data_IF_555916817705
#
_entry.id   IF_555916817705
#
_cell.length_a   1.000
_cell.length_b   1.000
_cell.length_c   1.000
_cell.angle_alpha   90.00
_cell.angle_beta   90.00
_cell.angle_gamma   90.00
#
_symmetry.space_group_name_H-M   'P 1'
#
loop_
_entity.id
_entity.type
_entity.pdbx_description
1 polymer ?
#
# COMPACT_ATOMS: atom_id res chain seq x y z
N UNK A 1 5.78 -6.76 8.35
CA UNK A 1 7.05 -5.81 8.22
C UNK A 1 6.55 -5.20 6.75
N UNK A 2 6.60 -3.49 6.84
CA UNK A 2 6.27 -2.54 6.22
C UNK A 2 7.33 -3.06 4.73
N UNK A 3 6.67 -3.20 3.75
CA UNK A 3 6.73 -3.69 2.52
C UNK A 3 6.76 -1.76 1.74
N UNK A 4 6.76 -1.03 2.06
CA UNK A 4 7.02 0.71 2.14
C UNK A 4 8.20 0.84 1.79
N UNK A 5 8.97 0.98 -0.08
CA UNK A 5 9.55 1.46 -0.31
C UNK A 5 9.79 2.90 -1.00
N UNK A 6 10.75 3.92 -0.80
CA UNK A 6 11.39 5.00 -1.74
C UNK A 6 12.29 5.13 -2.95
N UNK A 7 11.90 5.14 -3.62
CA UNK A 7 12.81 5.72 -4.81
C UNK A 7 13.10 6.88 -5.43
N UNK A 8 13.84 7.06 -5.99
CA UNK A 8 14.14 8.28 -6.72
C UNK A 8 14.52 7.57 -8.55
N UNK A 9 13.98 7.98 -9.40
CA UNK A 9 14.10 7.58 -10.86
C UNK A 9 14.90 8.83 -11.51
N UNK A 10 15.65 8.75 -12.08
CA UNK A 10 16.79 10.09 -13.13
C UNK A 10 15.59 10.42 -13.99
N UNK A 11 15.54 11.54 -15.26
CA UNK A 11 14.98 11.54 -15.88
C UNK A 11 15.09 10.76 -17.43
N UNK A 12 13.59 10.66 -17.46
CA UNK A 12 13.60 8.73 -19.24
C UNK A 12 14.51 7.89 -18.06
N UNK A 13 15.17 7.91 -17.04
CA UNK A 13 15.47 6.35 -16.41
C UNK A 13 14.40 5.28 -15.54
N UNK A 14 15.02 4.08 -15.84
CA UNK A 14 13.91 3.13 -15.40
C UNK A 14 14.86 2.32 -14.26
N UNK A 15 13.70 2.02 -13.22
CA UNK A 15 14.17 1.07 -12.53
C UNK A 15 12.96 -0.31 -12.15
N UNK A 16 14.05 -1.22 -11.29
CA UNK A 16 13.17 -2.14 -10.81
C UNK A 16 12.69 -2.22 -9.72
N UNK A 17 11.68 -2.39 -9.31
CA UNK A 17 10.84 -1.79 -8.12
C UNK A 17 10.78 -3.96 -7.50
N UNK A 18 10.14 -4.33 -8.41
CA UNK A 18 10.51 -6.16 -8.10
C UNK A 18 10.54 -7.25 -9.15
N UNK A 19 11.58 -7.88 -9.13
CA UNK A 19 11.65 -8.98 -9.85
C UNK A 19 11.82 -10.44 -9.23
N UNK A 20 11.10 -11.48 -9.72
CA UNK A 20 11.52 -12.95 -9.40
C UNK A 20 11.53 -13.91 -10.77
N UNK A 21 12.32 -14.61 -10.24
CA UNK A 21 13.17 -15.53 -11.24
C UNK A 21 13.13 -16.91 -10.77
N UNK A 22 12.31 -17.69 -10.52
CA UNK A 22 12.30 -19.21 -9.84
C UNK A 22 12.44 -19.88 -11.14
N UNK A 23 13.13 -21.10 -11.56
CA UNK A 23 13.06 -21.28 -12.30
C UNK A 23 12.74 -23.43 -11.90
N UNK A 24 12.31 -23.84 -10.92
CA UNK A 24 11.86 -24.47 -10.43
C UNK A 24 10.32 -24.76 -10.30
N UNK A 25 9.78 -23.39 -9.47
CA UNK A 25 8.60 -23.62 -9.09
C UNK A 25 7.77 -21.92 -9.61
N UNK A 26 6.81 -22.12 -10.25
CA UNK A 26 6.67 -21.02 -10.70
C UNK A 26 5.68 -20.25 -9.43
N UNK A 27 6.11 -18.99 -9.12
CA UNK A 27 5.16 -17.77 -8.66
C UNK A 27 3.94 -17.43 -8.60
N UNK A 28 3.18 -17.12 -7.91
CA UNK A 28 2.45 -16.19 -8.28
C UNK A 28 2.61 -14.33 -7.71
N UNK A 29 2.62 -13.54 -8.81
CA UNK A 29 2.76 -11.78 -8.87
C UNK A 29 2.17 -11.29 -8.06
N UNK A 30 3.01 -10.64 -7.28
CA UNK A 30 2.52 -9.72 -6.45
C UNK A 30 1.98 -8.57 -7.02
N UNK A 31 0.63 -7.83 -6.27
CA UNK A 31 0.36 -6.58 -6.37
C UNK A 31 1.32 -5.60 -6.23
N UNK A 32 1.47 -4.62 -7.10
CA UNK A 32 2.34 -3.14 -6.83
C UNK A 32 1.44 -1.96 -6.70
N UNK A 33 1.61 -1.19 -5.28
CA UNK A 33 0.80 -0.28 -4.87
C UNK A 33 1.73 0.47 -5.01
N UNK A 34 1.52 1.96 -6.13
CA UNK A 34 2.62 2.80 -6.50
C UNK A 34 1.71 4.11 -6.16
N UNK A 35 2.83 5.18 -5.40
CA UNK A 35 2.31 6.12 -5.27
C UNK A 35 3.42 7.07 -6.11
N UNK A 36 2.69 8.34 -6.52
CA UNK A 36 3.77 8.99 -7.31
C UNK A 36 3.65 10.36 -6.17
N UNK A 37 4.98 11.04 -5.90
CA UNK A 37 5.23 11.84 -5.19
C UNK A 37 5.79 13.12 -5.90
N UNK A 38 6.04 12.93 -7.04
CA UNK A 38 6.64 13.73 -8.04
C UNK A 38 5.57 14.66 -8.53
N UNK A 39 6.06 15.74 -9.76
CA UNK A 39 5.34 16.69 -10.01
C UNK A 39 5.26 16.36 -11.90
N UNK A 40 5.67 14.79 -11.89
CA UNK A 40 5.99 14.59 -13.56
C UNK A 40 5.59 12.55 -13.61
N UNK A 41 4.47 12.91 -14.69
CA UNK A 41 4.19 11.19 -14.53
C UNK A 41 5.42 9.90 -14.73
N UNK A 42 4.72 8.91 -14.14
CA UNK A 42 5.76 7.79 -14.32
C UNK A 42 4.88 6.97 -14.87
N UNK A 43 5.49 5.78 -15.82
CA UNK A 43 4.82 4.51 -16.33
C UNK A 43 5.45 3.21 -15.15
N UNK A 44 4.02 2.13 -14.48
CA UNK A 44 4.57 0.86 -14.32
C UNK A 44 4.39 0.45 -15.07
N UNK A 45 5.33 -0.72 -15.64
CA UNK A 45 4.94 -1.69 -16.77
C UNK A 45 5.04 -2.99 -16.07
N UNK A 46 4.36 -4.20 -15.69
CA UNK A 46 4.91 -5.56 -15.61
C UNK A 46 5.21 -6.58 -16.82
N UNK A 47 6.15 -7.19 -16.76
CA UNK A 47 6.82 -8.12 -17.59
C UNK A 47 6.55 -9.80 -16.80
N UNK A 48 6.58 -10.61 -17.70
CA UNK A 48 6.83 -11.66 -17.58
C UNK A 48 7.66 -12.80 -19.10
N UNK A 49 8.16 -13.57 -18.44
CA UNK A 49 8.63 -14.78 -19.33
C UNK A 49 8.50 -16.25 -18.99
N UNK A 50 8.70 -16.89 -19.70
CA UNK A 50 8.66 -18.41 -19.73
C UNK A 50 10.33 -18.81 -18.88
N UNK A 51 10.47 -19.98 -18.43
CA UNK A 51 11.93 -20.27 -18.36
C UNK A 51 13.11 -19.62 -18.93
N UNK A 52 12.57 -20.20 -20.67
CA UNK A 52 13.44 -19.62 -21.46
C UNK A 52 12.60 -18.70 -22.07
N UNK A 53 13.86 -17.61 -22.54
CA UNK A 53 13.45 -16.33 -23.46
C UNK A 53 13.06 -15.19 -23.24
N UNK A 54 12.63 -14.40 -24.16
CA UNK A 54 12.55 -12.38 -23.58
C UNK A 54 11.34 -12.22 -22.65
N UNK A 55 11.83 -11.34 -21.94
CA UNK A 55 10.37 -11.02 -21.83
C UNK A 55 9.46 -10.23 -22.17
N UNK A 56 8.37 -10.35 -22.13
CA UNK A 56 7.18 -9.73 -22.69
C UNK A 56 6.59 -9.06 -21.73
N UNK A 57 5.87 -7.44 -22.11
CA UNK A 57 5.14 -6.80 -21.46
C UNK A 57 3.63 -7.83 -21.11
N UNK A 58 2.87 -7.20 -20.23
CA UNK A 58 2.17 -7.97 -19.54
C UNK A 58 0.61 -7.05 -19.57
N UNK A 59 1.43 -5.52 -19.14
CA UNK A 59 0.37 -4.57 -18.59
C UNK A 59 1.36 -3.67 -18.43
N UNK A 60 0.95 -2.14 -18.52
CA UNK A 60 1.22 -1.21 -17.69
C UNK A 60 0.23 -0.09 -17.33
N UNK A 61 0.57 0.76 -16.27
CA UNK A 61 -0.31 1.96 -15.47
C UNK A 61 1.05 3.34 -15.76
N UNK A 62 -0.01 4.26 -16.27
CA UNK A 62 0.36 5.51 -15.48
C UNK A 62 -0.14 5.63 -14.49
N UNK A 63 0.80 6.38 -13.87
CA UNK A 63 0.47 7.37 -12.60
C UNK A 63 1.22 8.54 -12.15
N UNK A 64 -0.01 9.64 -12.51
CA UNK A 64 0.03 11.07 -12.89
C UNK A 64 0.66 11.89 -11.23
N UNK A 65 1.00 12.84 -11.29
CA UNK A 65 1.48 13.62 -10.36
C UNK A 65 0.83 13.48 -9.08
N UNK A 66 1.15 13.17 -8.04
CA UNK A 66 0.22 12.93 -6.40
C UNK A 66 -0.74 11.68 -6.54
N UNK A 67 -0.58 11.08 -7.65
CA UNK A 67 -1.72 9.71 -7.99
C UNK A 67 -1.07 8.86 -7.22
N UNK A 68 -1.73 7.91 -6.53
CA UNK A 68 -1.98 6.44 -5.97
C UNK A 68 -2.29 5.48 -6.76
N UNK A 69 -1.84 4.51 -7.27
CA UNK A 69 -2.00 3.99 -8.17
C UNK A 69 -2.36 2.00 -7.43
N UNK A 70 -3.04 1.21 -7.75
CA UNK A 70 -2.94 0.16 -7.43
C UNK A 70 -3.03 -0.79 -9.03
N UNK A 71 -1.51 -1.36 -9.03
CA UNK A 71 -1.01 -2.71 -10.43
C UNK A 71 -1.48 -3.38 -9.71
N UNK A 72 -3.11 -4.47 -9.95
CA UNK A 72 -2.87 -5.43 -9.56
C UNK A 72 -2.21 -6.65 -10.01
N UNK A 73 -1.60 -7.69 -9.32
CA UNK A 73 -0.75 -9.12 -9.91
C UNK A 73 -1.17 -9.65 -10.93
N UNK A 74 -1.04 -10.29 -11.97
CA UNK A 74 -2.13 -10.49 -12.78
C UNK A 74 -2.24 -12.22 -11.80
N UNK A 75 -3.56 -13.09 -12.17
CA UNK A 75 -3.68 -14.28 -11.99
C UNK A 75 -2.84 -15.54 -11.74
N UNK A 76 -2.29 -15.25 -13.20
CA UNK A 76 -1.13 -16.59 -13.30
C UNK A 76 0.03 -16.63 -12.46
N UNK A 77 0.40 -17.96 -12.56
CA UNK A 77 1.67 -18.28 -11.64
C UNK A 77 3.05 -18.61 -13.09
N UNK A 78 4.05 -17.62 -12.76
CA UNK A 78 5.37 -16.89 -13.78
C UNK A 78 6.52 -17.48 -13.14
N UNK A 79 7.06 -18.43 -13.37
CA UNK A 79 8.64 -18.39 -13.72
C UNK A 79 9.50 -17.24 -13.02
N UNK A 80 9.28 -16.37 -14.41
CA UNK A 80 9.82 -14.82 -14.43
C UNK A 80 9.14 -14.01 -14.64
N UNK A 81 9.30 -13.17 -13.41
CA UNK A 81 8.19 -11.77 -13.60
C UNK A 81 9.05 -10.73 -13.38
N UNK A 82 8.24 -9.81 -13.45
CA UNK A 82 9.20 -8.33 -12.95
C UNK A 82 8.41 -6.80 -13.21
N UNK A 83 8.44 -5.95 -12.34
CA UNK A 83 7.56 -4.75 -12.01
C UNK A 83 8.88 -3.44 -12.54
N UNK A 84 8.86 -2.92 -13.43
CA UNK A 84 9.61 -1.61 -13.67
C UNK A 84 8.79 -0.32 -13.51
N UNK A 85 9.48 0.87 -13.38
CA UNK A 85 8.62 1.42 -13.16
C UNK A 85 9.75 2.71 -14.01
N UNK A 86 9.29 3.45 -14.98
CA UNK A 86 9.86 4.39 -16.09
C UNK A 86 9.09 5.84 -15.19
N UNK A 87 10.47 7.25 -15.59
CA UNK A 87 10.21 8.18 -15.34
C UNK A 87 10.18 8.74 -17.16
N UNK A 88 8.76 9.55 -16.95
CA UNK A 88 8.38 9.68 -18.52
C UNK A 88 8.89 10.86 -19.01
N UNK A 89 9.47 11.79 -17.85
CA UNK A 89 9.94 13.66 -17.80
C UNK A 89 11.52 12.76 -18.13
N UNK A 90 11.73 13.91 -18.82
CA UNK A 90 13.51 14.10 -19.44
C UNK A 90 14.05 15.25 -18.90
N UNK A 91 13.37 16.26 -18.15
CA UNK A 91 14.09 17.28 -17.38
C UNK A 91 14.24 17.16 -15.54
N UNK A 92 13.01 16.35 -14.73
CA UNK A 92 13.49 16.24 -13.51
C UNK A 92 12.77 14.58 -12.91
N UNK A 93 13.81 14.68 -12.20
CA UNK A 93 13.53 13.50 -11.74
C UNK A 93 12.08 13.23 -10.62
N UNK A 94 12.00 11.46 -11.28
CA UNK A 94 10.73 11.20 -10.36
C UNK A 94 10.61 10.60 -8.57
N UNK A 95 10.06 10.64 -7.59
CA UNK A 95 10.10 10.18 -6.46
C UNK A 95 8.91 9.13 -6.32
N UNK A 96 9.20 7.98 -6.15
CA UNK A 96 8.14 7.38 -6.14
C UNK A 96 7.84 6.40 -4.57
N UNK A 97 6.85 5.83 -4.29
CA UNK A 97 6.92 5.29 -2.70
C UNK A 97 5.86 3.80 -3.62
N UNK A 98 6.53 2.94 -3.11
CA UNK A 98 5.97 1.52 -3.62
C UNK A 98 5.71 0.82 -2.24
N UNK A 99 4.75 -0.50 -2.31
CA UNK A 99 4.40 -1.22 -1.41
C UNK A 99 3.93 -2.79 -2.58
N UNK A 100 4.91 -3.89 -2.18
CA UNK A 100 4.99 -4.76 -2.80
C UNK A 100 3.70 -5.80 -2.41
N UNK A 101 2.93 -6.56 -2.70
CA UNK A 101 1.60 -7.02 -1.69
C UNK A 101 1.26 -8.33 -2.05
N UNK A 102 2.28 -9.95 -1.86
CA UNK A 102 1.15 -10.85 -2.40
C UNK A 102 0.24 -11.68 -1.93
N UNK A 103 -0.17 -11.16 -0.51
CA UNK A 103 -1.37 -11.95 -0.06
C UNK A 103 -2.81 -11.08 -0.44
N UNK A 104 -2.96 -9.91 -1.59
CA UNK A 104 -3.96 -9.36 -1.95
C UNK A 104 -4.64 -10.31 -2.91
N UNK A 105 -3.62 -11.11 -3.61
CA UNK A 105 -4.12 -11.86 -4.49
C UNK A 105 -4.97 -13.50 -3.63
N UNK A 106 -4.09 -13.48 -2.62
CA UNK A 106 -4.97 -14.90 -1.91
C UNK A 106 -6.41 -14.86 -1.24
N UNK A 107 -6.94 -13.51 -0.78
CA UNK A 107 -8.07 -13.18 -0.13
C UNK A 107 -8.89 -11.75 -0.77
N UNK A 108 -8.34 -11.68 -2.54
CA UNK A 108 -8.60 -10.35 -2.65
C UNK A 108 -8.36 -9.11 -2.42
N UNK A 109 -8.41 -7.93 -2.62
CA UNK A 109 -8.58 -6.68 -2.17
C UNK A 109 -9.67 -6.88 -0.61
N UNK A 110 -9.74 -6.96 0.04
CA UNK A 110 -11.21 -6.57 1.04
C UNK A 110 -11.05 -4.95 1.12
N UNK A 111 -12.13 -4.16 1.26
CA UNK A 111 -12.59 -3.13 1.40
C UNK A 111 -13.37 -2.84 2.33
N UNK A 112 -13.46 -1.80 2.70
CA UNK A 112 -14.08 -1.30 3.99
C UNK A 112 -14.85 -0.05 4.38
N UNK A 113 -16.10 0.25 4.33
CA UNK A 113 -16.41 1.96 4.63
C UNK A 113 -16.39 1.98 5.70
N UNK A 114 -15.71 2.67 6.40
CA UNK A 114 -15.70 3.93 7.69
C UNK A 114 -16.28 5.04 7.58
N UNK A 115 -17.67 5.53 8.25
CA UNK A 115 -17.90 6.95 8.38
C UNK A 115 -17.52 6.69 9.90
N UNK A 116 -17.50 8.44 9.88
CA UNK A 116 -17.15 8.78 11.25
C UNK A 116 -17.75 10.28 11.17
N UNK A 117 -18.73 10.57 12.20
CA UNK A 117 -19.58 11.10 12.60
C UNK A 117 -19.12 12.72 13.53
N UNK A 118 -18.15 12.18 14.63
CA UNK A 118 -17.66 13.28 14.80
C UNK A 118 -15.98 13.21 14.78
N UNK A 119 -15.49 14.43 15.88
CA UNK A 119 -13.98 14.91 15.87
C UNK A 119 -12.83 13.47 16.69
N UNK A 120 -13.77 12.66 17.17
CA UNK A 120 -13.54 11.73 18.62
C UNK A 120 -12.55 10.75 17.76
N UNK A 121 -11.54 10.33 18.39
CA UNK A 121 -10.87 9.37 17.54
C UNK A 121 -11.36 8.18 17.70
N UNK A 122 -11.39 7.38 16.07
CA UNK A 122 -12.31 6.38 16.05
C UNK A 122 -11.29 5.40 15.38
N UNK A 123 -11.65 4.16 16.68
CA UNK A 123 -10.66 3.00 16.22
C UNK A 123 -10.93 1.93 15.10
N UNK A 124 -10.83 1.76 14.43
CA UNK A 124 -10.93 1.05 12.99
C UNK A 124 -10.52 -0.12 12.87
N UNK A 125 -9.59 -0.67 14.18
CA UNK A 125 -8.90 -1.79 13.83
C UNK A 125 -7.85 -2.15 14.97
N UNK A 126 -8.18 -3.09 16.15
CA UNK A 126 -7.91 -3.49 17.19
C UNK A 126 -7.37 -4.86 17.10
N UNK A 127 -6.43 -5.53 17.24
CA UNK A 127 -6.08 -7.04 17.16
C UNK A 127 -5.12 -7.38 17.93
N UNK A 128 -4.60 -8.29 18.28
CA UNK A 128 -3.29 -8.82 18.83
C UNK A 128 -3.56 -9.80 19.78
N UNK A 129 -2.32 -10.75 20.23
CA UNK A 129 -2.66 -11.57 20.80
C UNK A 129 -0.82 -11.65 21.88
N UNK A 130 -1.28 -11.44 23.24
CA UNK A 130 0.25 -11.67 24.18
C UNK A 130 0.82 -13.14 23.83
N UNK A 131 0.50 -13.96 23.31
CA UNK A 131 1.74 -15.19 23.44
C UNK A 131 2.43 -15.20 21.70
N UNK A 132 1.41 -14.95 21.05
CA UNK A 132 2.05 -14.88 19.67
C UNK A 132 1.77 -13.32 18.86
N UNK A 133 3.20 -12.96 18.74
CA UNK A 133 3.05 -11.69 17.29
C UNK A 133 2.78 -12.23 16.35
N UNK A 134 2.01 -11.02 15.75
CA UNK A 134 2.05 -11.70 14.20
C UNK A 134 2.26 -10.36 13.34
N UNK A 135 2.63 -10.30 12.18
CA UNK A 135 2.95 -9.33 11.03
C UNK A 135 1.42 -8.45 10.75
N UNK A 136 1.68 -7.15 10.72
CA UNK A 136 0.41 -6.78 9.49
C UNK A 136 1.29 -6.30 8.30
N UNK A 137 -0.06 -6.17 7.35
CA UNK A 137 0.50 -4.87 6.31
C UNK A 137 0.10 -4.00 6.98
N UNK A 138 0.86 -2.96 5.67
CA UNK A 138 0.08 -1.29 5.40
C UNK A 138 -1.38 -1.47 4.85
N UNK A 139 -1.94 -0.38 5.03
CA UNK A 139 -3.00 -0.47 5.07
C UNK A 139 -3.56 1.47 4.02
N UNK A 140 -4.06 0.95 2.81
CA UNK A 140 -4.38 2.23 2.08
C UNK A 140 -5.14 2.52 2.11
N UNK A 141 -5.70 3.90 2.47
CA UNK A 141 -6.93 4.80 2.73
C UNK A 141 -7.27 5.64 2.04
N UNK A 142 -8.41 5.99 0.97
CA UNK A 142 -8.86 6.83 0.47
C UNK A 142 -9.61 7.50 1.24
N UNK A 143 -9.87 8.67 1.31
CA UNK A 143 -10.91 9.98 2.03
C UNK A 143 -11.73 10.38 0.79
N UNK A 144 -12.98 9.93 1.06
CA UNK A 144 -14.10 10.00 0.36
C UNK A 144 -14.75 11.81 0.38
N UNK A 145 -14.38 11.72 1.46
CA UNK A 145 -15.15 13.31 2.60
C UNK A 145 -14.05 13.95 1.98
N UNK A 146 -14.65 15.44 2.59
CA UNK A 146 -13.91 17.21 2.47
C UNK A 146 -13.33 16.91 3.18
N UNK A 147 -13.17 16.24 4.99
CA UNK A 147 -12.39 16.80 5.45
C UNK A 147 -10.63 16.10 5.78
N UNK A 148 -9.58 16.98 6.16
CA UNK A 148 -8.68 16.35 6.38
C UNK A 148 -8.53 14.79 7.73
N UNK A 149 -8.16 13.98 7.02
CA UNK A 149 -8.10 13.18 8.14
C UNK A 149 -6.53 12.88 8.53
N UNK A 150 -6.40 11.99 9.80
CA UNK A 150 -5.06 11.65 9.98
C UNK A 150 -5.27 10.02 10.68
N UNK A 151 -4.72 9.06 10.11
CA UNK A 151 -4.83 8.02 10.24
C UNK A 151 -3.37 7.58 10.83
N UNK A 152 -3.61 7.40 12.18
CA UNK A 152 -2.11 6.88 13.14
C UNK A 152 -2.30 5.49 13.27
N UNK A 153 -0.78 4.53 13.21
CA UNK A 153 -0.84 3.49 14.14
C UNK A 153 -0.13 2.67 15.25
N UNK A 154 -0.73 1.65 16.06
CA UNK A 154 0.15 2.02 16.88
C UNK A 154 0.27 0.05 17.10
N UNK A 155 1.54 -0.15 18.06
CA UNK A 155 1.66 -1.26 18.01
C UNK A 155 1.85 -1.25 19.87
N UNK A 156 1.59 -2.34 20.73
CA UNK A 156 1.89 -2.89 21.95
C UNK A 156 3.08 -4.05 21.81
N UNK A 157 3.63 -4.53 22.86
CA UNK A 157 4.23 -5.76 23.08
C UNK A 157 3.08 -6.18 24.23
N UNK A 158 3.40 -7.86 24.93
CA UNK A 158 2.96 -8.49 25.52
C UNK A 158 1.90 -8.14 26.51
N UNK A 159 2.13 -7.03 27.11
CA UNK A 159 1.29 -6.44 27.94
C UNK A 159 0.24 -5.08 28.07
N UNK A 160 0.18 -5.21 26.63
CA UNK A 160 -0.45 -4.08 26.25
C UNK A 160 -0.78 -2.73 26.04
N UNK A 161 0.68 -1.97 26.28
CA UNK A 161 1.07 -0.71 26.05
C UNK A 161 1.07 -0.45 24.97
N UNK A 162 0.27 0.27 24.62
CA UNK A 162 0.15 0.97 22.88
C UNK A 162 1.11 1.99 22.96
N UNK A 163 2.02 2.17 21.80
CA UNK A 163 3.05 3.44 21.29
C UNK A 163 3.06 3.53 19.34
N UNK A 164 2.56 5.06 19.71
CA UNK A 164 2.37 5.47 18.28
C UNK A 164 3.53 4.91 17.70
N UNK A 165 3.32 4.53 16.48
CA UNK A 165 4.19 3.90 15.45
C UNK A 165 4.60 4.68 14.16
N UNK A 166 3.67 5.11 13.58
CA UNK A 166 3.75 6.02 12.08
C UNK A 166 2.36 6.89 12.31
N UNK A 167 2.01 8.27 11.31
CA UNK A 167 1.07 8.46 11.34
C UNK A 167 0.94 8.81 9.92
N UNK A 168 -0.31 9.35 8.50
CA UNK A 168 -0.12 9.43 7.93
C UNK A 168 -2.07 10.57 7.71
N UNK A 169 -1.22 12.23 7.05
CA UNK A 169 -2.15 12.84 6.74
C UNK A 169 -3.15 12.68 5.71
N UNK A 170 -4.23 12.43 5.76
CA UNK A 170 -5.12 12.22 4.58
C UNK A 170 -6.05 13.43 3.92
N UNK A 171 -5.70 13.95 3.01
CA UNK A 171 -6.18 14.94 2.45
C UNK A 171 -7.76 15.09 1.83
N UNK A 172 -8.68 16.26 1.21
CA UNK A 172 -9.38 15.84 1.05
C UNK A 172 -9.42 14.66 -0.27
N UNK A 173 -9.91 13.97 -0.80
CA UNK A 173 -10.37 13.03 -2.44
C UNK A 173 -8.99 12.52 -2.24
N UNK A 174 -7.49 12.18 -1.18
CA UNK A 174 -6.70 11.53 -1.40
C UNK A 174 -6.15 10.13 -0.92
N UNK A 175 -5.79 9.21 -1.48
CA UNK A 175 -5.35 8.27 -0.83
C UNK A 175 -3.83 7.86 -0.26
N UNK A 176 -3.64 7.53 0.75
CA UNK A 176 -2.93 7.42 1.13
C UNK A 176 -2.27 6.04 1.50
N UNK A 177 -1.09 5.90 2.10
CA UNK A 177 -0.35 4.64 2.35
C UNK A 177 -0.19 4.77 3.99
N UNK A 178 -0.47 3.75 4.93
CA UNK A 178 -0.29 4.18 6.52
C UNK A 178 0.40 2.40 6.94
N UNK A 179 1.87 2.94 6.59
CA UNK A 179 2.79 1.45 6.77
C UNK A 179 2.56 0.89 8.13
N UNK A 180 2.61 -0.32 8.03
CA UNK A 180 2.79 -1.07 9.08
C UNK A 180 3.81 -1.44 9.68
N UNK A 181 4.20 -1.47 11.41
CA UNK A 181 5.41 -1.63 11.98
C UNK A 181 6.27 -2.85 11.34
N UNK A 182 7.72 -2.40 11.12
CA UNK A 182 8.75 -3.22 10.57
C UNK A 182 8.82 -4.80 10.77
N UNK A 183 8.88 -4.70 12.48
CA UNK A 183 8.50 -6.27 13.24
C UNK A 183 7.35 -6.70 13.54
N UNK A 184 7.27 -8.26 14.02
CA UNK A 184 6.20 -8.33 14.38
C UNK A 184 6.03 -8.25 15.61
N UNK A 185 4.52 -8.03 15.99
CA UNK A 185 4.03 -7.24 17.54
C UNK A 185 3.16 -8.41 17.49
N UNK A 186 2.89 -8.00 19.14
CA UNK A 186 2.06 -8.40 19.63
C UNK A 186 0.28 -7.99 19.35
N UNK A 187 0.16 -6.71 19.76
CA UNK A 187 -1.01 -6.14 19.43
C UNK A 187 -0.39 -5.19 18.16
N UNK A 188 -1.52 -4.49 17.88
CA UNK A 188 -2.22 -3.43 16.92
C UNK A 188 -2.95 -2.97 16.13
N UNK A 189 -3.27 -1.81 16.59
CA UNK A 189 -4.38 -0.63 16.57
C UNK A 189 -4.26 0.33 15.34
N UNK A 190 -5.18 0.78 14.14
CA UNK A 190 -5.55 1.85 13.64
C UNK A 190 -6.40 2.34 14.18
N UNK A 191 -6.15 4.17 14.19
CA UNK A 191 -7.30 4.97 15.00
C UNK A 191 -7.43 5.98 13.63
N UNK A 192 -8.49 6.41 13.62
CA UNK A 192 -9.08 7.90 12.49
C UNK A 192 -9.23 8.66 13.32
N UNK A 193 -9.02 10.23 12.79
CA UNK A 193 -9.13 10.91 13.96
C UNK A 193 -9.72 12.01 12.75
N UNK A 194 -11.37 12.72 12.57
CA UNK A 194 -11.25 14.23 11.89
C UNK A 194 -10.38 15.58 12.39
N UNK A 195 -9.55 15.84 11.64
CA UNK A 195 -9.02 16.86 11.64
C UNK A 195 -9.40 18.43 11.28
N UNK A 196 -10.77 17.56 11.04
CA UNK A 196 -11.89 19.11 10.34
C UNK A 196 -13.18 19.56 11.46
N UNK A 197 -13.10 21.03 12.00
CA UNK A 197 -13.88 20.86 13.05
C UNK A 197 -15.08 21.31 12.82
N UNK A 198 -15.47 21.32 11.13
CA UNK A 198 -16.99 21.96 10.76
C UNK A 198 -17.37 21.00 9.77
N UNK A 199 -16.65 20.11 9.29
CA UNK A 199 -17.02 18.95 8.27
C UNK A 199 -17.44 17.37 9.37
N UNK A 200 -18.52 17.27 8.96
CA UNK A 200 -19.07 16.07 10.07
C UNK A 200 -19.61 15.07 8.51
N UNK A 201 -19.73 13.63 9.21
CA UNK A 201 -20.13 12.72 8.30
C UNK A 201 -18.67 12.24 7.38
N UNK A 202 -17.82 12.11 7.93
CA UNK A 202 -16.50 11.50 6.98
C UNK A 202 -16.67 10.22 6.72
N UNK A 203 -16.27 9.71 5.24
CA UNK A 203 -16.09 8.58 4.51
C UNK A 203 -14.64 8.18 4.25
N UNK A 204 -15.10 7.20 5.07
CA UNK A 204 -13.10 6.39 3.92
C UNK A 204 -13.42 5.22 3.75
N UNK A 205 -12.40 4.59 2.49
CA UNK A 205 -12.31 3.71 2.08
C UNK A 205 -11.26 2.89 2.57
N UNK A 206 -11.46 1.94 3.02
CA UNK A 206 -9.89 1.14 3.76
C UNK A 206 -9.72 -0.39 3.21
N UNK A 207 -8.36 0.15 2.37
CA UNK A 207 -8.19 -1.02 1.72
C UNK A 207 -6.96 -1.96 2.23
N UNK A 208 -6.66 -3.37 3.25
CA UNK A 208 -6.18 -3.66 3.39
C UNK A 208 -6.44 -5.40 4.27
N UNK A 209 -5.91 -6.49 4.09
CA UNK A 209 -5.36 -7.58 4.36
C UNK A 209 -5.65 -7.65 6.17
N UNK A 210 -6.29 -6.33 6.88
CA UNK A 210 -6.43 -6.58 7.97
C UNK A 210 -7.91 -6.70 8.27
N UNK A 211 -8.46 -6.95 7.69
CA UNK A 211 -10.18 -6.82 7.01
C UNK A 211 -10.24 -8.47 7.00
N UNK A 212 -9.24 -9.54 6.00
CA UNK A 212 -9.70 -11.13 6.16
C UNK A 212 -9.77 -11.54 7.53
N UNK A 213 -10.45 -12.41 7.79
CA UNK A 213 -11.00 -12.42 9.26
C UNK A 213 -12.00 -12.23 9.61
N UNK A 214 -12.54 -11.22 9.47
CA UNK A 214 -13.88 -11.01 9.70
C UNK A 214 -15.19 -11.88 8.73
N UNK A 215 -15.00 -13.33 9.28
CA UNK A 215 -16.31 -14.05 8.70
C UNK A 215 -16.69 -15.05 9.98
#
# INVERSE_FOLDING_TARGET
MSLKKTISIAPLGTVEIYSNSDIVIPSVAPTAIIKNKSMVPIRAINYWAGLIGDYQQYSHVDVYPSELKIFVGPSDLFYRYKVVVSNLSNTENAEIEFVMDSLWKKYGMPTKMVYMNSNEPFEFYSKGNAIFPTDFSDAIIKNNSVAYIRAVNFWAGPLGNYNMYSYVDISPGKTEILASPPNIVNYYKIVFTNMSNYVQNVELEVISHLLSGYD
#
